data_IF_137471923627
#
_entry.id   IF_137471923627
#
_cell.length_a   1.000
_cell.length_b   1.000
_cell.length_c   1.000
_cell.angle_alpha   90.00
_cell.angle_beta   90.00
_cell.angle_gamma   90.00
#
_symmetry.space_group_name_H-M   'P 1'
#
loop_
_entity.id
_entity.type
_entity.pdbx_description
1 polymer ?
#
# COMPACT_ATOMS: atom_id res chain seq x y z
N UNK A 1 31.11 14.72 -3.40
CA UNK A 1 29.95 15.49 -4.26
C UNK A 1 29.24 14.05 -4.15
N UNK A 2 28.33 13.52 -3.34
CA UNK A 2 28.19 12.18 -2.86
C UNK A 2 26.52 12.25 -2.61
N UNK A 3 26.24 13.28 -1.99
CA UNK A 3 24.81 12.79 -1.56
C UNK A 3 23.38 12.51 -2.88
N UNK A 4 23.41 12.70 -3.47
CA UNK A 4 22.53 12.61 -4.78
C UNK A 4 22.24 11.10 -5.52
N UNK A 5 23.57 10.29 -5.48
CA UNK A 5 23.26 8.88 -5.20
C UNK A 5 22.59 7.97 -4.92
N UNK A 6 22.78 8.39 -3.11
CA UNK A 6 22.04 7.66 -1.97
C UNK A 6 20.38 8.20 -2.06
N UNK A 7 20.16 9.00 -2.66
CA UNK A 7 18.78 9.53 -2.16
C UNK A 7 17.92 8.92 -3.28
N UNK A 8 18.94 8.94 -4.73
CA UNK A 8 17.76 8.07 -6.28
C UNK A 8 17.47 6.44 -5.67
N UNK A 9 18.27 5.84 -5.23
CA UNK A 9 18.54 4.61 -5.17
C UNK A 9 17.73 4.21 -3.97
N UNK A 10 17.28 5.03 -2.81
CA UNK A 10 16.26 4.77 -1.76
C UNK A 10 15.02 5.08 -2.25
N UNK A 11 14.72 6.10 -3.34
CA UNK A 11 13.49 6.19 -3.80
C UNK A 11 13.24 5.63 -4.76
N UNK A 12 14.08 4.57 -5.35
CA UNK A 12 13.65 3.49 -6.53
C UNK A 12 13.30 2.53 -5.60
N UNK A 13 13.83 1.74 -4.69
CA UNK A 13 13.59 0.76 -3.88
C UNK A 13 12.19 1.19 -3.22
N UNK A 14 11.84 2.28 -2.77
CA UNK A 14 10.55 2.85 -1.83
C UNK A 14 9.76 2.79 -2.47
N UNK A 15 9.56 2.93 -4.42
CA UNK A 15 9.17 2.85 -5.52
C UNK A 15 8.53 1.22 -5.27
N UNK A 16 9.66 0.53 -5.63
CA UNK A 16 9.08 -1.03 -5.37
C UNK A 16 8.54 -1.81 -4.58
N UNK A 17 8.43 -1.19 -3.48
CA UNK A 17 7.44 -1.58 -2.23
C UNK A 17 6.03 -1.34 -2.63
N UNK A 18 5.73 -0.29 -2.85
CA UNK A 18 4.31 0.25 -3.49
C UNK A 18 3.86 -0.09 -4.10
N UNK A 19 4.87 -0.90 -5.45
CA UNK A 19 4.55 -1.90 -6.61
C UNK A 19 4.44 -3.12 -6.65
N UNK A 20 5.46 -3.86 -6.07
CA UNK A 20 5.05 -5.42 -5.33
C UNK A 20 3.83 -5.41 -4.37
N UNK A 21 3.18 -4.42 -3.39
CA UNK A 21 1.96 -4.96 -3.02
C UNK A 21 0.69 -4.73 -4.12
N UNK A 22 0.88 -3.58 -5.17
CA UNK A 22 0.15 -3.69 -5.94
C UNK A 22 -0.44 -4.69 -6.78
N UNK A 23 1.03 -5.49 -7.19
CA UNK A 23 1.17 -6.52 -8.21
C UNK A 23 0.17 -7.89 -7.69
N UNK A 24 0.66 -8.00 -6.11
CA UNK A 24 0.27 -9.27 -5.26
C UNK A 24 -0.98 -8.55 -5.36
N UNK A 25 -1.47 -7.46 -4.96
CA UNK A 25 -3.19 -7.34 -4.58
C UNK A 25 -3.92 -7.65 -5.78
N UNK A 26 -3.38 -7.43 -6.65
CA UNK A 26 -3.78 -7.48 -8.84
C UNK A 26 -4.17 -9.16 -8.76
N UNK A 27 -3.13 -9.62 -8.70
CA UNK A 27 -3.05 -11.33 -8.48
C UNK A 27 -3.60 -12.19 -7.74
N UNK A 28 -4.35 -11.47 -6.32
CA UNK A 28 -5.05 -12.00 -5.79
C UNK A 28 -6.80 -11.40 -5.94
N UNK A 29 -6.99 -10.66 -7.33
CA UNK A 29 -8.35 -10.27 -7.13
C UNK A 29 -8.71 -9.30 -6.56
N UNK A 30 -7.81 -8.10 -6.10
CA UNK A 30 -8.38 -6.84 -5.66
C UNK A 30 -7.85 -6.10 -6.72
N UNK A 31 -8.93 -4.89 -6.75
CA UNK A 31 -8.69 -3.98 -7.87
C UNK A 31 -8.11 -2.32 -7.22
N UNK A 32 -7.57 -2.31 -7.83
CA UNK A 32 -6.45 -1.11 -7.31
C UNK A 32 -6.91 -0.10 -7.80
N UNK A 33 -7.32 1.14 -7.25
CA UNK A 33 -7.13 2.75 -7.56
C UNK A 33 -6.16 3.63 -7.20
N UNK A 34 -5.44 3.79 -7.62
CA UNK A 34 -4.33 4.86 -7.03
C UNK A 34 -4.79 6.26 -7.23
N UNK A 35 -4.20 6.87 -6.15
CA UNK A 35 -4.00 8.02 -5.81
C UNK A 35 -2.59 8.68 -5.12
N UNK A 36 -2.66 10.37 -4.71
CA UNK A 36 -1.18 10.65 -4.96
C UNK A 36 -0.91 10.15 -3.61
N UNK A 37 -1.10 9.78 -2.55
CA UNK A 37 -0.59 9.31 -1.07
C UNK A 37 -1.52 8.11 -0.96
N UNK A 38 -2.39 7.53 -1.52
CA UNK A 38 -3.04 6.69 -1.14
C UNK A 38 -3.51 5.58 -1.99
N UNK A 39 -3.26 4.13 -1.52
CA UNK A 39 -4.03 3.60 -2.72
C UNK A 39 -5.54 2.67 -2.32
N UNK A 40 -6.23 2.80 -3.04
CA UNK A 40 -7.46 1.47 -2.55
C UNK A 40 -7.72 0.70 -2.98
N UNK A 41 -7.58 -0.58 -2.44
CA UNK A 41 -7.66 -2.04 -3.14
C UNK A 41 -9.25 -2.29 -2.43
N UNK A 42 -9.69 -2.38 -3.44
CA UNK A 42 -11.52 -2.77 -3.43
C UNK A 42 -11.77 -4.32 -4.40
N UNK A 43 -12.58 -5.43 -3.16
CA UNK A 43 -12.70 -6.58 -3.79
C UNK A 43 -14.25 -7.04 -2.60
N UNK A 44 -14.97 -7.08 -3.53
CA UNK A 44 -16.64 -6.92 -3.28
C UNK A 44 -17.28 -6.13 -2.26
N UNK A 45 -17.54 -6.02 -0.96
CA UNK A 45 -17.73 -4.95 0.21
C UNK A 45 -16.44 -4.91 0.85
N UNK A 46 -15.30 -5.35 0.53
CA UNK A 46 -14.27 -5.09 1.49
C UNK A 46 -13.08 -4.07 0.80
N UNK A 47 -12.97 -3.02 1.67
CA UNK A 47 -11.70 -2.14 1.19
C UNK A 47 -10.53 -2.41 1.65
N UNK A 48 -9.22 -2.31 1.50
CA UNK A 48 -8.57 -1.90 2.04
C UNK A 48 -7.65 -0.11 1.51
N UNK A 49 -7.33 0.68 2.76
CA UNK A 49 -6.61 1.47 2.37
C UNK A 49 -5.37 1.39 2.49
N UNK A 50 -3.87 1.48 1.65
CA UNK A 50 -2.68 1.97 2.17
C UNK A 50 -2.44 3.19 1.77
N UNK A 51 -1.98 3.67 3.23
CA UNK A 51 -1.55 5.47 3.00
C UNK A 51 0.22 5.60 2.99
N UNK A 52 0.32 5.98 2.14
CA UNK A 52 1.67 5.82 1.95
C UNK A 52 2.70 7.33 2.62
N UNK A 53 3.75 7.47 3.01
CA UNK A 53 4.55 8.31 3.70
C UNK A 53 5.63 8.91 2.40
N UNK A 54 6.57 8.14 1.64
CA UNK A 54 6.88 8.88 0.06
C UNK A 54 6.36 6.86 -0.31
N UNK A 55 7.20 7.05 -1.76
CA UNK A 55 7.32 6.16 -2.82
C UNK A 55 7.44 4.33 -1.97
N UNK A 56 7.34 4.18 -0.77
CA UNK A 56 7.97 3.09 -0.27
C UNK A 56 7.42 2.64 1.97
N UNK A 57 7.44 4.18 1.99
CA UNK A 57 7.37 4.03 3.40
C UNK A 57 5.76 3.92 3.74
N UNK A 58 5.00 3.04 4.16
CA UNK A 58 3.67 3.36 4.91
C UNK A 58 3.83 3.81 6.13
N UNK A 59 2.99 5.11 5.96
CA UNK A 59 2.21 6.00 7.14
C UNK A 59 1.03 5.22 7.89
N UNK A 60 0.42 4.72 7.05
CA UNK A 60 -0.97 4.03 7.72
C UNK A 60 -1.79 3.05 6.35
N UNK A 61 -2.99 2.05 7.17
CA UNK A 61 -3.65 1.41 6.43
C UNK A 61 -4.96 0.79 6.87
N UNK A 62 -5.77 1.17 6.55
CA UNK A 62 -7.39 0.62 6.83
C UNK A 62 -7.87 -0.56 5.78
N UNK A 63 -8.85 -1.39 7.19
CA UNK A 63 -9.49 -1.88 6.12
C UNK A 63 -10.78 -1.95 6.72
N UNK A 64 -11.82 -1.67 5.63
CA UNK A 64 -13.10 -1.46 5.68
C UNK A 64 -14.28 -2.74 5.18
N UNK A 65 -15.15 -3.00 6.05
CA UNK A 65 -16.36 -4.10 5.38
C UNK A 65 -17.49 -3.22 4.90
N UNK A 66 -18.05 -3.23 4.38
CA UNK A 66 -19.07 -2.10 3.77
C UNK A 66 -19.29 -0.96 4.47
N UNK A 67 -18.06 -0.48 4.23
CA UNK A 67 -17.88 1.32 4.29
C UNK A 67 -17.58 1.47 5.85
N UNK A 68 -17.71 0.55 6.32
CA UNK A 68 -17.40 0.56 8.36
C UNK A 68 -16.12 0.32 8.59
N UNK A 69 -15.32 1.18 9.06
CA UNK A 69 -13.82 0.97 9.63
C UNK A 69 -14.15 -0.38 10.77
N UNK A 70 -13.06 -1.50 10.01
CA UNK A 70 -12.78 -2.64 11.00
C UNK A 70 -11.38 -2.44 11.70
N UNK A 71 -10.16 -2.00 11.11
CA UNK A 71 -9.28 -1.80 11.87
C UNK A 71 -8.08 -0.87 11.39
N UNK A 72 -6.97 -0.25 11.79
CA UNK A 72 -5.89 0.63 11.58
C UNK A 72 -4.60 -0.01 11.65
N UNK A 73 -3.79 -0.37 11.33
CA UNK A 73 -2.64 -0.56 11.32
C UNK A 73 -1.36 1.05 10.52
N UNK A 74 -0.39 0.56 11.05
CA UNK A 74 0.63 1.28 10.36
C UNK A 74 2.30 0.20 10.14
N UNK A 75 1.61 -1.12 10.07
CA UNK A 75 2.51 -1.97 9.78
C UNK A 75 2.09 -2.82 8.61
N UNK A 76 2.96 -2.56 7.64
CA UNK A 76 2.95 -3.13 6.30
C UNK A 76 2.53 -4.83 6.04
N UNK A 77 3.72 -5.42 6.88
CA UNK A 77 2.85 -6.69 7.01
C UNK A 77 1.59 -7.33 7.15
N UNK A 78 1.16 -6.46 8.39
CA UNK A 78 -0.42 -6.54 8.48
C UNK A 78 -1.12 -6.39 7.30
N UNK A 79 -1.63 -4.95 6.90
CA UNK A 79 -1.75 -4.29 5.38
C UNK A 79 -1.69 -6.00 4.06
N UNK A 80 -0.27 -6.43 4.16
CA UNK A 80 -0.35 -7.51 3.20
C UNK A 80 -1.27 -8.74 3.84
N UNK A 81 -1.38 -8.94 4.97
CA UNK A 81 -1.85 -10.34 5.56
C UNK A 81 -3.37 -9.79 5.01
N UNK A 82 -3.66 -8.45 5.03
CA UNK A 82 -5.38 -8.51 4.92
C UNK A 82 -5.83 -8.57 3.62
N UNK A 83 -4.69 -7.99 2.56
CA UNK A 83 -5.00 -8.73 0.90
C UNK A 83 -4.56 -9.81 0.59
N UNK A 84 -3.85 -10.48 1.44
CA UNK A 84 -3.57 -11.84 1.33
C UNK A 84 -4.93 -13.00 1.18
N UNK A 85 -6.13 -12.29 2.40
CA UNK A 85 -7.02 -12.79 2.20
C UNK A 85 -8.12 -13.23 1.11
#
# INVERSE_FOLDING_TARGET
MDEQTASTTSETAASEVRQALAERAEQLGWQRTERERVDVYGRGVFHVHAVWRDAGTLNGGAHYEDSVLLAYTTDLGKLQSWLAR
#
